data_IF_454104193201
#
_entry.id   IF_454104193201
#
_cell.length_a   1.000
_cell.length_b   1.000
_cell.length_c   1.000
_cell.angle_alpha   90.00
_cell.angle_beta   90.00
_cell.angle_gamma   90.00
#
_symmetry.space_group_name_H-M   'P 1'
#
loop_
_entity.id
_entity.type
_entity.pdbx_description
1 polymer ?
#
# COMPACT_ATOMS: atom_id res chain seq x y z
N UNK A 1 -5.38 7.45 27.32
CA UNK A 1 -4.44 7.14 27.35
C UNK A 1 -4.17 5.51 26.91
N UNK A 2 -3.07 6.04 25.68
CA UNK A 2 -3.12 4.73 24.77
C UNK A 2 -2.73 3.90 25.37
N UNK A 3 -3.07 2.79 25.85
CA UNK A 3 -2.60 1.45 26.64
C UNK A 3 -2.05 0.45 25.25
N UNK A 4 -0.68 0.83 24.87
CA UNK A 4 -0.44 -0.86 23.64
C UNK A 4 -0.34 -2.05 24.60
N UNK A 5 -1.29 -2.70 23.86
CA UNK A 5 -0.99 -4.31 24.04
C UNK A 5 0.33 -4.88 23.86
N UNK A 6 0.78 -5.65 24.98
CA UNK A 6 2.12 -6.19 24.56
C UNK A 6 2.61 -6.86 23.11
N UNK A 7 3.47 -6.62 22.46
CA UNK A 7 3.42 -7.02 21.18
C UNK A 7 2.70 -6.18 20.17
N UNK A 8 1.73 -5.29 20.30
CA UNK A 8 0.95 -3.98 19.37
C UNK A 8 2.27 -2.79 19.29
N UNK A 9 1.85 -2.75 17.70
CA UNK A 9 2.64 -1.38 17.09
C UNK A 9 1.80 -0.05 16.54
N UNK A 10 1.76 1.03 16.45
CA UNK A 10 1.12 2.05 15.87
C UNK A 10 1.80 2.26 14.58
N UNK A 11 1.40 2.66 13.50
CA UNK A 11 1.70 3.37 12.59
C UNK A 11 2.41 4.72 12.52
N UNK A 12 3.58 4.73 12.50
CA UNK A 12 4.58 5.49 12.19
C UNK A 12 5.32 5.91 13.57
N UNK A 13 5.30 4.88 14.30
CA UNK A 13 6.41 4.38 15.54
C UNK A 13 7.38 2.94 14.93
N UNK A 14 8.22 3.40 15.51
CA UNK A 14 9.53 2.15 15.19
C UNK A 14 9.28 1.92 14.30
N UNK A 15 9.49 2.77 13.07
CA UNK A 15 9.72 1.95 11.82
C UNK A 15 8.53 1.69 11.03
N UNK A 16 7.37 1.93 11.92
CA UNK A 16 5.79 0.77 11.56
C UNK A 16 6.03 -0.79 11.33
N UNK A 17 7.45 -1.44 12.42
CA UNK A 17 7.59 -2.53 12.29
C UNK A 17 7.05 -3.71 13.46
N UNK A 18 6.74 -4.80 13.14
CA UNK A 18 6.31 -5.45 14.16
C UNK A 18 7.11 -7.07 13.56
N UNK A 19 7.56 -7.87 14.70
CA UNK A 19 8.31 -8.83 14.34
C UNK A 19 7.65 -10.16 14.51
N UNK A 20 7.78 -11.14 14.14
CA UNK A 20 7.10 -12.41 14.64
C UNK A 20 8.66 -13.22 14.13
N UNK A 21 8.46 -14.18 15.83
CA UNK A 21 10.01 -15.26 15.29
C UNK A 21 9.54 -16.22 13.90
N UNK A 22 8.04 -16.59 13.80
CA UNK A 22 7.62 -17.55 12.87
C UNK A 22 6.22 -16.97 12.30
N UNK A 23 6.03 -17.63 11.21
CA UNK A 23 4.72 -17.49 10.60
C UNK A 23 3.80 -17.37 11.89
N UNK A 24 2.82 -16.30 11.63
CA UNK A 24 1.70 -16.13 12.59
C UNK A 24 0.22 -14.87 12.20
N UNK A 25 0.03 -15.15 12.93
CA UNK A 25 -1.56 -14.57 12.69
C UNK A 25 -1.36 -13.69 13.56
N UNK A 26 -1.32 -11.83 12.69
CA UNK A 26 -1.49 -10.64 12.49
C UNK A 26 -2.99 -10.21 13.09
N UNK A 27 -3.65 -9.05 14.06
CA UNK A 27 -4.18 -8.68 14.22
C UNK A 27 -4.37 -6.87 14.13
N UNK A 28 -4.82 -6.70 13.27
CA UNK A 28 -4.92 -5.41 12.77
C UNK A 28 -6.67 -4.35 13.19
N UNK A 29 -6.28 -3.65 14.01
CA UNK A 29 -6.82 -2.52 14.62
C UNK A 29 -6.84 -1.13 13.84
N UNK A 30 -8.15 -0.79 13.30
CA UNK A 30 -8.26 0.46 12.76
C UNK A 30 -9.53 1.57 13.56
N UNK A 31 -9.79 2.62 13.63
CA UNK A 31 -10.60 3.84 13.44
C UNK A 31 -10.70 4.26 12.03
N UNK A 32 -11.57 4.52 11.53
CA UNK A 32 -11.74 5.00 9.75
C UNK A 32 -13.13 5.60 9.57
N UNK A 33 -13.28 6.80 9.03
CA UNK A 33 -14.06 7.59 8.57
C UNK A 33 -14.22 7.89 7.56
N UNK A 34 -15.32 7.99 6.85
CA UNK A 34 -15.78 8.09 5.15
C UNK A 34 -16.86 9.31 4.61
N UNK A 35 -16.55 9.54 3.94
CA UNK A 35 -18.08 10.90 3.54
C UNK A 35 -18.34 10.60 2.21
N UNK A 36 -19.58 9.95 1.90
CA UNK A 36 -20.21 9.99 0.67
C UNK A 36 -21.69 11.25 0.90
N UNK A 37 -21.79 11.71 -0.31
CA UNK A 37 -23.35 12.13 -0.22
C UNK A 37 -24.38 11.26 -0.47
N UNK A 38 -25.66 12.24 0.00
CA UNK A 38 -26.77 11.09 -0.16
C UNK A 38 -26.84 10.45 -1.24
N UNK A 39 -27.07 11.43 -2.13
CA UNK A 39 -27.56 10.85 -3.73
C UNK A 39 -25.69 10.39 -4.36
N UNK A 40 -25.62 9.03 -5.31
CA UNK A 40 -24.90 8.93 -5.99
C UNK A 40 -24.35 10.48 -6.82
N UNK A 41 -23.40 10.12 -7.68
CA UNK A 41 -22.75 11.05 -8.40
C UNK A 41 -22.19 10.32 -9.65
N UNK A 42 -22.99 9.57 -10.93
CA UNK A 42 -22.75 9.13 -12.03
C UNK A 42 -21.50 9.63 -12.47
N UNK A 43 -21.42 10.94 -12.84
CA UNK A 43 -20.65 11.41 -13.43
C UNK A 43 -19.43 11.85 -12.96
N UNK A 44 -18.96 11.74 -11.72
CA UNK A 44 -18.15 10.92 -10.84
C UNK A 44 -17.51 9.91 -10.83
N UNK A 45 -18.39 9.11 -10.58
CA UNK A 45 -18.08 7.20 -10.81
C UNK A 45 -17.53 6.80 -12.06
N UNK A 46 -18.39 7.37 -13.21
CA UNK A 46 -17.74 7.15 -14.93
C UNK A 46 -16.48 7.89 -14.87
N UNK A 47 -16.14 8.83 -14.20
CA UNK A 47 -15.27 9.25 -15.17
C UNK A 47 -13.81 9.02 -15.11
N UNK A 48 -12.79 8.56 -16.36
CA UNK A 48 -11.40 7.94 -16.41
C UNK A 48 -10.71 8.37 -15.12
N UNK A 49 -9.85 7.65 -14.81
CA UNK A 49 -8.58 8.06 -13.68
C UNK A 49 -7.49 9.32 -14.07
N UNK A 50 -7.71 9.35 -15.43
CA UNK A 50 -6.46 10.15 -15.97
C UNK A 50 -7.27 12.10 -15.82
N UNK A 51 -9.00 11.79 -15.28
CA UNK A 51 -9.00 13.30 -14.93
C UNK A 51 -9.53 13.41 -13.39
N UNK A 52 -9.27 15.06 -13.32
CA UNK A 52 -10.18 15.20 -11.93
C UNK A 52 -11.18 15.08 -11.94
N UNK A 53 -11.74 14.73 -10.38
CA UNK A 53 -10.95 14.68 -9.31
C UNK A 53 -10.44 13.04 -9.65
N UNK A 54 -9.05 12.55 -9.46
CA UNK A 54 -8.62 11.76 -9.05
C UNK A 54 -9.08 10.22 -8.18
N UNK A 55 -9.14 10.51 -7.47
CA UNK A 55 -9.40 10.09 -5.91
C UNK A 55 -10.35 10.12 -5.18
N UNK A 56 -11.72 10.48 -5.95
CA UNK A 56 -12.58 10.57 -5.90
C UNK A 56 -13.59 9.65 -4.69
N UNK A 57 -13.86 9.91 -3.66
CA UNK A 57 -14.34 8.50 -2.69
C UNK A 57 -16.19 7.78 -3.54
N UNK A 58 -16.51 8.98 -3.85
CA UNK A 58 -17.75 8.32 -5.52
C UNK A 58 -17.21 7.08 -6.10
N UNK A 59 -16.17 7.15 -6.14
CA UNK A 59 -15.36 5.95 -7.12
C UNK A 59 -15.33 4.69 -6.44
N UNK A 60 -15.39 5.06 -4.88
CA UNK A 60 -15.56 3.68 -4.51
C UNK A 60 -16.97 3.17 -3.78
N UNK A 61 -17.99 3.62 -4.20
CA UNK A 61 -19.44 3.56 -3.55
C UNK A 61 -19.62 2.31 -3.85
N UNK A 62 -20.35 1.27 -3.45
CA UNK A 62 -21.22 0.42 -3.54
C UNK A 62 -22.55 0.21 -3.98
N UNK A 63 -22.62 -0.04 -5.28
CA UNK A 63 -23.80 0.16 -6.11
C UNK A 63 -24.81 1.75 -5.78
N UNK A 64 -25.93 2.03 -5.42
CA UNK A 64 -26.41 3.04 -4.67
C UNK A 64 -26.26 3.16 -3.24
N UNK A 65 -26.00 2.83 -2.69
CA UNK A 65 -25.61 2.72 -1.26
C UNK A 65 -24.60 4.03 -0.39
N UNK A 66 -25.15 4.24 0.93
CA UNK A 66 -23.69 5.30 1.11
C UNK A 66 -22.84 4.38 1.71
N UNK A 67 -22.49 3.13 1.46
CA UNK A 67 -21.11 1.90 1.69
C UNK A 67 -19.80 2.20 0.84
N UNK A 68 -18.96 1.88 1.77
CA UNK A 68 -17.31 1.98 0.91
C UNK A 68 -16.61 0.96 1.46
N UNK A 69 -16.01 0.07 0.63
CA UNK A 69 -15.10 -0.91 0.76
C UNK A 69 -14.03 -0.89 1.68
N UNK A 70 -13.71 -0.67 2.79
CA UNK A 70 -12.24 -1.02 3.48
C UNK A 70 -11.47 -1.84 3.29
N UNK A 71 -10.28 -2.17 2.63
CA UNK A 71 -9.90 -3.21 2.49
C UNK A 71 -8.69 -3.71 3.08
N UNK A 72 -8.25 -3.99 4.04
CA UNK A 72 -6.61 -5.08 4.33
C UNK A 72 -6.15 -5.80 2.95
N UNK A 73 -4.56 -5.01 2.84
CA UNK A 73 -3.87 -5.44 1.96
C UNK A 73 -2.92 -5.59 2.34
N UNK A 74 -2.17 -7.15 1.82
CA UNK A 74 -1.09 -7.47 2.12
C UNK A 74 -0.24 -7.88 0.42
N UNK A 75 1.24 -7.24 0.87
CA UNK A 75 2.05 -7.52 -0.42
C UNK A 75 1.31 -6.61 -1.61
N UNK A 76 0.04 -6.23 -1.68
CA UNK A 76 -0.36 -5.60 -2.57
C UNK A 76 -2.25 -6.34 -3.05
N UNK A 77 -1.88 -7.50 -2.67
CA UNK A 77 -3.36 -8.21 -2.53
C UNK A 77 -4.50 -7.85 -1.26
N UNK A 78 -5.73 -8.07 -2.05
CA UNK A 78 -7.25 -7.59 -0.90
C UNK A 78 -7.18 -8.98 -0.30
N UNK A 79 -6.79 -9.19 0.68
CA UNK A 79 -6.77 -10.54 1.82
C UNK A 79 -8.36 -10.41 2.62
N UNK A 80 -8.64 -9.05 2.60
CA UNK A 80 -10.09 -9.13 3.49
C UNK A 80 -10.83 -7.80 3.14
N UNK A 81 -12.08 -7.67 3.37
CA UNK A 81 -12.31 -6.36 2.95
C UNK A 81 -13.99 -6.16 4.13
N UNK A 82 -13.91 -5.08 4.64
CA UNK A 82 -15.13 -4.96 5.55
C UNK A 82 -16.16 -3.33 4.63
N UNK A 83 -17.27 -3.98 4.94
CA UNK A 83 -18.25 -2.22 4.47
C UNK A 83 -18.41 -1.36 5.74
N UNK A 84 -18.06 -0.18 5.44
CA UNK A 84 -18.46 1.05 6.22
C UNK A 84 -19.84 1.82 5.78
N UNK A 85 -20.41 2.42 6.48
CA UNK A 85 -21.41 3.70 5.89
C UNK A 85 -20.32 4.84 6.12
N UNK A 86 -20.34 5.33 4.75
CA UNK A 86 -19.19 6.94 4.22
C UNK A 86 -20.50 8.09 5.10
N UNK A 87 -20.75 8.30 6.44
CA UNK A 87 -21.34 9.01 6.97
C UNK A 87 -20.73 10.14 7.56
N UNK A 88 -19.66 9.96 7.25
CA UNK A 88 -18.32 11.35 8.02
C UNK A 88 -18.13 10.75 9.87
N UNK A 89 -18.86 9.69 10.49
CA UNK A 89 -18.52 9.09 11.75
C UNK A 89 -17.84 8.26 11.57
N UNK A 90 -16.58 8.07 12.67
CA UNK A 90 -15.48 7.12 13.32
C UNK A 90 -16.22 5.76 13.47
N UNK A 91 -15.19 4.96 12.49
CA UNK A 91 -16.01 2.96 12.77
C UNK A 91 -14.78 2.32 13.05
N UNK A 92 -14.92 1.21 14.00
CA UNK A 92 -13.74 0.86 14.72
C UNK A 92 -14.31 -0.33 13.41
N UNK A 93 -12.88 -0.62 13.14
CA UNK A 93 -12.34 -2.17 12.03
C UNK A 93 -11.51 -2.92 12.74
N UNK A 94 -11.65 -4.02 12.30
CA UNK A 94 -10.81 -4.85 12.67
C UNK A 94 -10.36 -5.88 12.57
N UNK A 95 -9.31 -6.82 11.63
CA UNK A 95 -9.12 -7.61 10.83
C UNK A 95 -7.96 -8.76 11.66
N UNK A 96 -8.04 -10.05 11.39
CA UNK A 96 -6.94 -10.82 11.50
C UNK A 96 -6.53 -11.65 10.28
N UNK A 97 -5.46 -11.99 9.76
CA UNK A 97 -4.59 -12.77 8.52
C UNK A 97 -3.49 -12.88 9.27
N UNK A 98 -3.31 -14.24 8.51
CA UNK A 98 -2.34 -15.05 8.83
C UNK A 98 -1.05 -14.39 7.39
N UNK A 99 0.11 -14.06 7.96
CA UNK A 99 1.44 -14.05 7.59
C UNK A 99 2.07 -15.07 7.56
N UNK A 100 2.67 -15.45 6.03
CA UNK A 100 3.79 -16.68 6.55
C UNK A 100 5.02 -15.90 6.24
N UNK A 101 5.06 -14.91 5.33
CA UNK A 101 6.40 -14.35 5.03
C UNK A 101 6.71 -13.40 5.28
N UNK A 102 8.10 -12.38 5.21
CA UNK A 102 7.55 -11.21 5.91
C UNK A 102 7.33 -10.36 4.56
N UNK A 103 6.28 -9.58 5.29
CA UNK A 103 5.32 -8.66 4.37
C UNK A 103 4.90 -7.52 4.95
N UNK A 104 4.45 -6.56 3.93
CA UNK A 104 3.78 -5.60 4.00
C UNK A 104 2.56 -5.47 4.00
N UNK A 105 1.78 -4.56 5.34
CA UNK A 105 -0.06 -4.89 5.49
C UNK A 105 -0.29 -2.80 4.70
N UNK A 106 -1.44 -3.09 4.30
CA UNK A 106 -2.22 -1.91 4.82
C UNK A 106 -3.69 -1.66 5.07
N UNK A 107 -4.35 -0.67 5.26
CA UNK A 107 -5.44 -0.18 4.59
C UNK A 107 -5.93 0.56 3.66
N UNK A 108 -7.04 0.18 2.95
CA UNK A 108 -7.56 1.50 1.94
C UNK A 108 -8.85 1.06 1.68
N UNK A 109 -9.04 2.29 1.45
CA UNK A 109 -10.68 2.63 0.35
C UNK A 109 -10.08 2.60 -1.16
N UNK A 110 -10.27 1.76 -1.84
CA UNK A 110 -9.68 1.93 -3.03
C UNK A 110 -11.10 3.13 -4.22
N UNK A 111 -10.92 3.92 -4.87
CA UNK A 111 -9.65 4.52 -5.65
C UNK A 111 -9.16 5.98 -4.69
N UNK A 112 -9.70 6.07 -3.62
CA UNK A 112 -9.77 6.95 -2.76
C UNK A 112 -8.73 7.01 -2.10
N UNK A 113 -8.48 6.47 -0.70
CA UNK A 113 -7.23 6.34 0.42
C UNK A 113 -6.40 5.09 0.70
N UNK A 114 -5.35 5.28 1.30
CA UNK A 114 -5.15 4.31 1.93
C UNK A 114 -4.21 4.95 3.13
N UNK A 115 -3.41 3.42 4.04
CA UNK A 115 -2.57 3.81 5.15
C UNK A 115 -1.14 4.07 4.29
N UNK A 116 -0.54 4.19 5.05
CA UNK A 116 1.02 3.76 5.29
C UNK A 116 0.48 2.02 5.23
N UNK A 117 2.36 1.40 4.62
CA UNK A 117 2.38 0.35 5.17
C UNK A 117 2.89 -0.14 6.45
N UNK A 118 2.48 -0.94 7.60
CA UNK A 118 3.08 -1.78 8.32
C UNK A 118 3.98 -2.99 7.91
N UNK A 119 5.46 -2.87 8.13
CA UNK A 119 5.92 -4.04 8.17
C UNK A 119 5.91 -5.18 9.02
N UNK A 120 5.71 -6.60 9.10
CA UNK A 120 6.07 -7.58 9.33
C UNK A 120 6.57 -8.49 8.97
N UNK A 121 7.97 -8.27 9.95
CA UNK A 121 8.96 -8.86 9.63
C UNK A 121 8.78 -10.65 10.07
N UNK A 122 8.95 -12.03 9.58
CA UNK A 122 9.07 -13.14 10.05
C UNK A 122 10.47 -13.41 10.02
N UNK A 123 11.23 -14.06 11.14
CA UNK A 123 12.12 -14.77 11.30
C UNK A 123 13.23 -13.97 10.69
N UNK A 124 13.51 -12.67 11.73
CA UNK A 124 14.23 -11.66 10.58
C UNK A 124 14.51 -10.97 9.50
N UNK A 125 13.59 -12.31 8.32
CA UNK A 125 13.77 -12.02 7.17
C UNK A 125 13.44 -10.58 6.53
N UNK A 126 13.66 -9.87 5.27
CA UNK A 126 13.64 -8.94 4.50
C UNK A 126 12.28 -9.01 4.02
N UNK A 127 11.41 -8.49 3.69
CA UNK A 127 10.28 -8.25 2.55
C UNK A 127 10.43 -8.79 1.33
N UNK A 128 10.36 -10.29 0.89
CA UNK A 128 11.08 -10.59 -0.36
C UNK A 128 9.58 -11.35 -1.07
N UNK A 129 8.48 -10.86 -0.72
CA UNK A 129 7.17 -11.38 -1.00
C UNK A 129 6.69 -11.36 -2.56
N UNK A 130 6.98 -10.97 -3.50
CA UNK A 130 6.49 -10.27 -4.66
C UNK A 130 7.49 -10.16 -5.91
N UNK A 131 7.91 -11.58 -6.68
CA UNK A 131 8.94 -11.31 -7.53
C UNK A 131 8.29 -10.18 -8.59
N UNK A 132 7.17 -10.78 -8.63
CA UNK A 132 6.13 -9.97 -9.99
C UNK A 132 6.33 -8.28 -9.43
N UNK A 133 6.35 -7.53 -8.06
CA UNK A 133 6.72 -6.07 -7.97
C UNK A 133 7.69 -6.04 -8.04
N UNK A 134 8.55 -6.90 -7.49
CA UNK A 134 10.61 -6.19 -7.63
C UNK A 134 10.49 -6.00 -9.50
N UNK A 135 10.17 -7.03 -10.11
CA UNK A 135 10.43 -6.70 -11.77
C UNK A 135 9.78 -6.00 -12.05
N UNK A 136 8.76 -5.22 -11.89
CA UNK A 136 7.85 -4.06 -12.38
C UNK A 136 8.56 -2.87 -11.52
N UNK A 137 9.35 -2.77 -10.53
CA UNK A 137 9.89 -1.81 -10.19
C UNK A 137 11.12 -1.56 -11.02
N UNK A 138 11.69 -2.62 -10.98
CA UNK A 138 13.12 -2.70 -12.28
C UNK A 138 12.45 -1.88 -13.54
N UNK A 139 11.85 -2.46 -13.77
CA UNK A 139 11.05 -2.23 -14.89
C UNK A 139 10.47 -0.64 -15.50
N UNK A 140 9.83 -0.30 -14.23
CA UNK A 140 9.47 1.55 -13.86
C UNK A 140 10.71 2.01 -13.42
N UNK A 141 12.01 1.75 -13.34
CA UNK A 141 12.82 2.26 -13.25
C UNK A 141 13.70 2.67 -14.38
N UNK A 142 13.88 1.93 -15.60
CA UNK A 142 14.21 1.90 -16.76
C UNK A 142 13.52 3.29 -17.60
N UNK A 143 12.05 2.65 -17.39
CA UNK A 143 11.18 3.79 -18.12
C UNK A 143 11.50 4.91 -17.52
N UNK A 144 11.65 5.45 -15.90
CA UNK A 144 12.23 6.61 -15.89
C UNK A 144 12.92 7.21 -16.29
N UNK A 145 14.56 6.18 -15.95
CA UNK A 145 15.38 6.93 -16.91
C UNK A 145 15.52 7.34 -18.28
N UNK A 146 14.85 6.72 -19.15
CA UNK A 146 14.14 7.01 -20.25
C UNK A 146 13.45 8.08 -20.78
N UNK A 147 12.72 8.57 -19.69
CA UNK A 147 11.87 9.64 -19.99
C UNK A 147 12.97 11.27 -19.08
N UNK A 148 13.52 11.18 -18.37
CA UNK A 148 14.70 11.56 -17.56
C UNK A 148 15.69 12.25 -17.65
N UNK A 149 16.25 11.41 -18.40
CA UNK A 149 17.83 11.57 -18.90
C UNK A 149 18.42 12.80 -19.14
N UNK A 150 17.27 13.19 -20.62
CA UNK A 150 17.34 14.29 -21.49
C UNK A 150 17.33 15.43 -20.52
N UNK A 151 16.53 15.86 -19.16
CA UNK A 151 16.04 16.79 -18.87
C UNK A 151 17.22 16.97 -17.01
N UNK A 152 18.31 15.89 -17.19
CA UNK A 152 19.82 16.25 -16.40
C UNK A 152 20.56 17.69 -16.58
N UNK A 153 21.48 17.98 -15.47
CA UNK A 153 21.61 18.85 -16.49
C UNK A 153 23.00 18.32 -16.64
N UNK A 154 24.10 18.94 -17.83
CA UNK A 154 25.47 18.15 -18.17
C UNK A 154 26.06 17.58 -16.43
N UNK A 155 26.40 18.92 -16.03
CA UNK A 155 27.38 18.41 -15.05
C UNK A 155 26.62 16.96 -14.11
N UNK A 156 25.15 17.02 -13.90
CA UNK A 156 24.59 16.06 -13.27
C UNK A 156 24.69 14.96 -13.69
N UNK A 157 24.35 14.58 -15.21
CA UNK A 157 24.55 13.12 -15.51
C UNK A 157 25.40 12.46 -15.08
N UNK A 158 26.24 12.31 -15.26
CA UNK A 158 27.49 11.63 -14.63
C UNK A 158 26.94 10.59 -13.42
N UNK A 159 26.86 11.80 -12.57
CA UNK A 159 25.79 11.06 -11.06
C UNK A 159 24.68 10.39 -11.05
N UNK A 160 23.73 10.86 -11.90
CA UNK A 160 22.48 10.03 -12.16
C UNK A 160 22.74 8.89 -13.07
N UNK A 161 23.26 8.74 -13.91
CA UNK A 161 24.00 7.21 -14.49
C UNK A 161 24.06 6.37 -13.21
N UNK A 162 25.61 6.85 -12.35
CA UNK A 162 25.35 5.96 -10.89
C UNK A 162 24.18 5.62 -10.41
N UNK A 163 23.44 6.64 -9.65
CA UNK A 163 22.48 6.21 -9.25
C UNK A 163 21.88 5.47 -9.49
N UNK A 164 21.45 5.19 -10.63
CA UNK A 164 20.29 4.14 -11.72
C UNK A 164 20.96 3.02 -11.61
N UNK A 165 22.63 3.30 -11.98
CA UNK A 165 22.99 1.59 -12.02
C UNK A 165 23.29 1.00 -10.51
N UNK A 166 23.28 1.69 -9.54
CA UNK A 166 23.33 1.19 -7.62
C UNK A 166 21.99 0.70 -8.07
N UNK A 167 20.37 1.80 -8.30
CA UNK A 167 19.10 1.18 -8.15
C UNK A 167 18.79 -0.30 -9.19
N UNK A 168 19.78 -0.56 -10.18
CA UNK A 168 19.15 -1.77 -11.17
C UNK A 168 19.88 -2.42 -10.45
N UNK A 169 20.87 -2.50 -10.00
CA UNK A 169 21.74 -3.67 -9.20
C UNK A 169 21.00 -3.96 -7.78
N UNK A 170 20.29 -3.28 -7.25
CA UNK A 170 19.76 -3.08 -5.82
C UNK A 170 18.12 -4.12 -6.28
N UNK A 171 17.47 -3.70 -7.57
CA UNK A 171 16.31 -4.69 -8.31
C UNK A 171 17.10 -5.71 -8.45
N UNK A 172 18.04 -5.81 -9.29
CA UNK A 172 18.28 -7.54 -9.72
C UNK A 172 18.32 -8.36 -8.64
N UNK A 173 18.79 -7.82 -7.51
CA UNK A 173 19.21 -8.55 -6.65
C UNK A 173 17.70 -8.78 -5.41
N UNK A 174 17.03 -7.76 -5.51
CA UNK A 174 15.70 -7.53 -4.74
C UNK A 174 15.24 -9.18 -5.64
N UNK A 175 14.92 -9.16 -6.78
CA UNK A 175 14.18 -9.97 -7.78
C UNK A 175 14.95 -11.30 -7.75
N UNK A 176 16.41 -11.73 -7.80
CA UNK A 176 16.73 -12.60 -7.11
C UNK A 176 16.43 -13.30 -5.94
N UNK A 177 16.31 -12.55 -4.84
CA UNK A 177 15.70 -13.07 -3.32
C UNK A 177 14.26 -13.32 -3.09
N UNK A 178 13.45 -12.66 -4.34
CA UNK A 178 12.17 -13.06 -4.12
C UNK A 178 11.90 -14.24 -4.53
N UNK A 179 11.56 -15.38 -3.22
CA UNK A 179 11.31 -16.68 -3.74
C UNK A 179 9.42 -17.03 -4.04
N UNK A 180 8.42 -16.49 -4.46
CA UNK A 180 7.21 -16.37 -4.61
C UNK A 180 7.11 -14.63 -5.66
N UNK A 181 6.22 -15.18 -6.32
CA UNK A 181 5.45 -14.24 -7.47
C UNK A 181 5.10 -13.15 -7.14
#
# INVERSE_FOLDING_TARGET
MWGLKEGSIVQGFNGSEIKLQQAGTVFIDATVAARLNDQPDAALKARPYSQKPYWDIERARIGESREVPVELIVNGQVVATKRIVADGKLVNVSFDTKIERSSWVALRILPSSHTNPIWVLVGDQPVRASKHSAEWCAKALELCWQQKERTYATAEKPKAKLDYEHARQVYRKLVAECTVD
#
